data_IF_047175115043
#
_entry.id   IF_047175115043
#
_cell.length_a   1.000
_cell.length_b   1.000
_cell.length_c   1.000
_cell.angle_alpha   90.00
_cell.angle_beta   90.00
_cell.angle_gamma   90.00
#
_symmetry.space_group_name_H-M   'P 1'
#
loop_
_entity.id
_entity.type
_entity.pdbx_description
1 polymer ?
#
# COMPACT_ATOMS: atom_id res chain seq x y z
N UNK A 1 72.65 -22.14 -7.24
CA UNK A 1 72.08 -22.02 -8.27
C UNK A 1 70.48 -22.48 -7.57
N UNK A 2 70.38 -23.29 -7.07
CA UNK A 2 68.67 -24.01 -6.72
C UNK A 2 67.94 -23.19 -5.87
N UNK A 3 68.68 -22.06 -4.94
CA UNK A 3 68.03 -21.48 -4.16
C UNK A 3 67.62 -19.99 -4.46
N UNK A 4 68.19 -19.78 -5.64
CA UNK A 4 67.38 -18.42 -6.27
C UNK A 4 66.21 -18.81 -7.32
N UNK A 5 66.57 -19.84 -7.69
CA UNK A 5 65.32 -20.73 -8.90
C UNK A 5 64.25 -20.73 -7.54
N UNK A 6 64.51 -21.30 -6.23
CA UNK A 6 63.19 -21.81 -4.92
C UNK A 6 62.60 -20.42 -4.87
N UNK A 7 63.47 -18.91 -4.47
CA UNK A 7 62.52 -17.73 -4.56
C UNK A 7 61.96 -17.13 -5.46
N UNK A 8 62.78 -17.60 -6.59
CA UNK A 8 61.73 -16.63 -7.81
C UNK A 8 60.35 -17.41 -7.90
N UNK A 9 60.22 -18.90 -8.03
CA UNK A 9 58.91 -19.49 -8.16
C UNK A 9 57.77 -19.65 -7.51
N UNK A 10 58.85 -19.67 -6.06
CA UNK A 10 57.71 -19.28 -4.62
C UNK A 10 57.32 -17.68 -4.60
N UNK A 11 57.48 -16.43 -4.89
CA UNK A 11 57.30 -15.27 -5.43
C UNK A 11 56.53 -14.99 -6.51
N UNK A 12 56.45 -15.73 -7.83
CA UNK A 12 55.57 -15.66 -8.33
C UNK A 12 54.23 -16.59 -8.36
N UNK A 13 54.26 -17.30 -7.34
CA UNK A 13 53.25 -18.24 -7.02
C UNK A 13 51.94 -17.30 -5.97
N UNK A 14 53.39 -16.68 -4.90
CA UNK A 14 52.93 -15.91 -4.06
C UNK A 14 51.88 -14.63 -5.12
N UNK A 15 52.17 -14.10 -5.83
CA UNK A 15 51.78 -13.08 -6.66
C UNK A 15 50.58 -13.51 -7.46
N UNK A 16 50.42 -14.66 -8.01
CA UNK A 16 49.57 -15.04 -8.91
C UNK A 16 48.02 -15.46 -7.51
N UNK A 17 48.67 -16.20 -6.21
CA UNK A 17 47.51 -16.29 -5.48
C UNK A 17 46.88 -15.42 -4.93
N UNK A 18 47.65 -14.60 -4.46
CA UNK A 18 47.30 -12.71 -4.06
C UNK A 18 46.00 -12.15 -5.12
N UNK A 19 46.50 -12.26 -6.52
CA UNK A 19 45.57 -11.92 -7.85
C UNK A 19 44.77 -12.51 -7.51
N UNK A 20 44.11 -13.90 -7.84
CA UNK A 20 43.39 -15.13 -7.33
C UNK A 20 42.35 -14.64 -6.10
N UNK A 21 42.96 -14.69 -5.05
CA UNK A 21 41.98 -14.12 -4.18
C UNK A 21 41.52 -12.98 -4.30
N UNK A 22 42.59 -12.03 -4.50
CA UNK A 22 41.98 -10.50 -4.31
C UNK A 22 40.72 -10.57 -5.60
N UNK A 23 40.85 -10.94 -7.16
CA UNK A 23 40.32 -11.43 -7.95
C UNK A 23 38.35 -11.97 -7.51
N UNK A 24 38.99 -13.09 -6.64
CA UNK A 24 37.82 -13.59 -5.78
C UNK A 24 36.91 -13.09 -4.59
N UNK A 25 37.49 -11.86 -3.96
CA UNK A 25 37.09 -11.45 -2.87
C UNK A 25 36.65 -10.17 -3.64
N UNK A 26 37.30 -9.24 -4.86
CA UNK A 26 35.83 -8.16 -5.68
C UNK A 26 34.69 -9.16 -6.44
N UNK A 27 34.89 -10.12 -6.94
CA UNK A 27 33.76 -10.70 -7.40
C UNK A 27 32.39 -11.08 -6.36
N UNK A 28 32.80 -11.39 -5.20
CA UNK A 28 32.34 -11.46 -3.86
C UNK A 28 31.50 -10.25 -3.64
N UNK A 29 32.46 -9.32 -3.34
CA UNK A 29 32.15 -8.12 -2.77
C UNK A 29 30.86 -7.03 -3.91
N UNK A 30 31.43 -7.76 -5.41
CA UNK A 30 30.58 -6.71 -6.52
C UNK A 30 28.94 -7.32 -6.23
N UNK A 31 29.38 -8.73 -5.77
CA UNK A 31 27.72 -9.17 -5.89
C UNK A 31 26.66 -9.20 -4.76
N UNK A 32 27.22 -9.04 -3.44
CA UNK A 32 27.13 -8.28 -2.39
C UNK A 32 26.71 -6.81 -2.54
N UNK A 33 27.28 -6.19 -3.24
CA UNK A 33 26.80 -4.71 -3.48
C UNK A 33 25.75 -4.86 -3.89
N UNK A 34 25.50 -5.46 -5.71
CA UNK A 34 24.47 -5.73 -6.47
C UNK A 34 23.22 -5.88 -5.65
N UNK A 35 23.70 -6.89 -4.95
CA UNK A 35 22.06 -7.43 -3.88
C UNK A 35 21.71 -6.38 -2.85
N UNK A 36 22.58 -5.32 -2.46
CA UNK A 36 22.22 -4.31 -1.48
C UNK A 36 21.40 -3.37 -2.07
N UNK A 37 22.04 -3.22 -3.46
CA UNK A 37 21.02 -2.29 -4.22
C UNK A 37 19.97 -2.01 -4.54
N UNK A 38 19.70 -3.41 -4.88
CA UNK A 38 18.37 -4.35 -5.11
C UNK A 38 17.00 -3.85 -4.10
N UNK A 39 17.65 -4.16 -3.27
CA UNK A 39 17.31 -4.33 -1.68
C UNK A 39 17.11 -2.83 -1.49
N UNK A 40 17.40 -2.05 -1.74
CA UNK A 40 17.34 -0.40 -1.46
C UNK A 40 16.33 -0.11 -2.42
N UNK A 41 16.44 -0.41 -3.56
CA UNK A 41 15.84 -0.45 -5.14
C UNK A 41 14.18 -0.51 -4.17
N UNK A 42 14.23 -2.08 -4.01
CA UNK A 42 12.64 -2.58 -3.69
C UNK A 42 12.09 -1.69 -2.73
N UNK A 43 12.85 -1.52 -1.35
CA UNK A 43 12.98 -0.56 -0.17
C UNK A 43 12.14 1.25 -0.73
N UNK A 44 13.03 1.95 -1.47
CA UNK A 44 12.75 2.74 -2.31
C UNK A 44 11.90 3.30 -3.11
N UNK A 45 11.60 2.27 -4.16
CA UNK A 45 10.46 2.63 -5.46
C UNK A 45 9.53 1.90 -5.63
N UNK A 46 9.34 0.65 -4.27
CA UNK A 46 8.71 -0.31 -4.51
C UNK A 46 7.31 -0.15 -3.19
N UNK A 47 7.78 -0.63 -2.09
CA UNK A 47 7.56 -1.18 -0.93
C UNK A 47 6.80 0.39 0.03
N UNK A 48 8.50 1.14 0.07
CA UNK A 48 8.10 2.74 0.94
C UNK A 48 6.55 3.59 0.03
N UNK A 49 6.60 3.64 -1.06
CA UNK A 49 6.02 4.43 -1.97
C UNK A 49 4.52 3.84 -1.77
N UNK A 50 4.32 2.97 -1.56
CA UNK A 50 3.10 2.19 -1.62
C UNK A 50 2.43 2.58 0.22
N UNK A 51 3.74 1.80 0.78
CA UNK A 51 3.35 2.16 2.75
C UNK A 51 2.60 3.62 2.33
N UNK A 52 3.39 4.56 2.11
CA UNK A 52 3.40 6.29 2.07
C UNK A 52 1.65 6.02 2.04
N UNK A 53 1.60 5.67 0.30
CA UNK A 53 -0.06 6.00 -0.21
C UNK A 53 -0.87 5.22 0.92
N UNK A 54 -0.52 4.09 1.23
CA UNK A 54 -1.64 3.09 2.34
C UNK A 54 -1.62 4.15 3.80
N UNK A 55 -0.64 4.83 4.75
CA UNK A 55 -0.99 5.61 5.36
C UNK A 55 -1.60 6.87 5.55
N UNK A 56 -1.38 7.60 4.15
CA UNK A 56 -2.15 8.79 3.70
C UNK A 56 -4.23 8.04 3.82
N UNK A 57 -4.08 6.81 2.99
CA UNK A 57 -5.63 6.98 2.66
C UNK A 57 -5.74 6.28 4.37
N UNK A 58 -5.83 5.58 4.99
CA UNK A 58 -5.91 5.50 6.29
C UNK A 58 -6.16 6.40 6.78
N UNK A 59 -4.92 7.16 7.35
CA UNK A 59 -5.61 8.82 8.41
C UNK A 59 -6.36 9.32 8.05
N UNK A 60 -6.97 9.61 6.51
CA UNK A 60 -7.53 10.21 6.22
C UNK A 60 -9.54 9.21 6.59
N UNK A 61 -9.23 7.76 6.35
CA UNK A 61 -10.11 7.18 6.22
C UNK A 61 -10.70 7.31 7.75
N UNK A 62 -9.86 6.88 9.09
CA UNK A 62 -10.03 6.98 9.93
C UNK A 62 -11.03 8.49 10.58
N UNK A 63 -10.51 9.55 9.74
CA UNK A 63 -11.36 10.77 10.48
C UNK A 63 -12.58 10.68 9.77
N UNK A 64 -12.57 9.92 8.78
CA UNK A 64 -13.79 9.97 7.81
C UNK A 64 -14.68 9.25 8.89
N UNK A 65 -14.51 7.79 9.12
CA UNK A 65 -15.01 7.19 9.95
C UNK A 65 -15.34 8.18 11.43
N UNK A 66 -14.58 8.34 12.43
CA UNK A 66 -14.65 9.06 13.25
C UNK A 66 -16.20 10.27 12.62
N UNK A 67 -15.75 10.99 12.14
CA UNK A 67 -16.95 11.74 11.50
C UNK A 67 -18.12 11.21 11.69
N UNK A 68 -18.36 10.11 10.56
CA UNK A 68 -19.42 9.49 10.32
C UNK A 68 -20.20 9.06 11.81
N UNK A 69 -19.39 8.54 12.44
CA UNK A 69 -19.67 7.67 13.92
C UNK A 69 -20.26 8.67 14.72
N UNK A 70 -19.86 10.15 14.74
CA UNK A 70 -20.56 11.08 15.82
C UNK A 70 -21.69 11.74 14.86
N UNK A 71 -21.44 11.93 13.42
CA UNK A 71 -22.63 12.13 12.49
C UNK A 71 -24.18 11.23 12.66
N UNK A 72 -23.33 10.05 12.94
CA UNK A 72 -24.78 9.27 12.73
C UNK A 72 -25.35 8.75 14.22
N UNK A 73 -24.83 9.28 15.48
CA UNK A 73 -25.15 9.68 16.83
C UNK A 73 -26.00 10.88 16.70
N UNK A 74 -25.42 11.88 16.46
CA UNK A 74 -26.48 12.95 16.80
C UNK A 74 -27.32 12.96 15.73
N UNK A 75 -27.54 12.51 14.59
CA UNK A 75 -28.55 12.52 13.63
C UNK A 75 -29.88 11.40 14.62
N UNK A 76 -29.07 10.16 15.03
CA UNK A 76 -30.39 9.34 15.41
C UNK A 76 -31.29 9.98 16.76
N UNK A 77 -29.97 11.01 17.63
CA UNK A 77 -30.83 11.87 18.78
C UNK A 77 -31.56 12.70 18.43
N UNK A 78 -31.28 13.52 17.52
CA UNK A 78 -32.23 14.52 16.39
C UNK A 78 -33.44 14.08 16.49
N UNK A 79 -33.45 12.45 15.32
CA UNK A 79 -34.82 12.33 14.99
C UNK A 79 -35.52 11.52 16.38
N UNK A 80 -34.88 11.05 17.46
CA UNK A 80 -35.41 10.54 18.41
C UNK A 80 -36.25 12.27 19.63
N UNK A 81 -35.31 13.60 19.29
CA UNK A 81 -36.08 14.54 19.78
C UNK A 81 -37.61 14.94 19.17
N UNK A 82 -37.31 14.83 17.94
CA UNK A 82 -38.56 15.08 17.06
C UNK A 82 -39.50 13.97 17.11
N UNK A 83 -39.28 12.97 16.96
CA UNK A 83 -40.55 11.90 17.93
C UNK A 83 -40.95 11.98 18.90
N UNK A 84 -40.21 12.56 19.83
CA UNK A 84 -40.95 12.93 21.09
C UNK A 84 -41.84 14.05 21.20
N UNK A 85 -41.13 15.51 20.48
CA UNK A 85 -42.15 16.60 20.33
C UNK A 85 -43.21 16.22 19.39
N UNK A 86 -43.10 15.37 18.25
CA UNK A 86 -44.12 14.89 17.31
C UNK A 86 -44.45 13.49 17.44
N UNK A 87 -45.37 12.60 17.85
CA UNK A 87 -45.30 11.04 17.78
C UNK A 87 -45.74 10.71 16.46
N UNK A 88 -46.51 11.64 15.42
CA UNK A 88 -46.47 11.63 14.20
C UNK A 88 -45.30 11.66 12.97
N UNK A 89 -44.79 11.73 14.02
CA UNK A 89 -42.90 12.27 12.65
C UNK A 89 -42.53 11.10 12.25
N UNK A 90 -42.51 11.09 11.07
CA UNK A 90 -43.01 9.85 9.77
C UNK A 90 -41.45 8.93 10.05
N UNK A 91 -41.46 7.73 10.01
CA UNK A 91 -40.27 6.89 10.15
C UNK A 91 -39.75 7.01 8.89
N UNK A 92 -38.35 7.77 8.59
CA UNK A 92 -37.50 7.44 7.48
C UNK A 92 -37.87 9.29 6.79
N UNK A 93 -38.07 9.87 7.59
CA UNK A 93 -38.41 11.47 7.17
C UNK A 93 -36.91 11.31 6.61
N UNK A 94 -37.20 12.01 5.02
CA UNK A 94 -36.06 13.04 4.42
C UNK A 94 -36.31 13.97 4.27
N UNK A 95 -36.79 15.30 5.01
CA UNK A 95 -36.76 16.66 5.04
C UNK A 95 -35.53 17.39 5.20
N UNK A 96 -35.23 18.22 4.19
CA UNK A 96 -34.11 19.17 3.90
C UNK A 96 -33.44 19.95 5.10
N UNK A 97 -34.57 20.29 6.21
CA UNK A 97 -34.32 21.31 6.77
C UNK A 97 -33.67 20.44 8.11
N UNK A 98 -33.70 19.29 8.34
CA UNK A 98 -33.19 18.56 9.55
C UNK A 98 -32.10 17.28 8.84
N UNK A 99 -32.13 16.97 7.57
CA UNK A 99 -31.14 16.38 6.97
C UNK A 99 -30.42 16.52 6.36
N UNK A 100 -30.72 17.96 5.99
CA UNK A 100 -29.55 18.63 4.96
C UNK A 100 -28.23 18.93 5.13
N UNK A 101 -27.80 19.00 6.77
CA UNK A 101 -26.28 19.06 7.38
C UNK A 101 -25.53 17.77 7.39
N UNK A 102 -26.80 16.15 7.53
CA UNK A 102 -26.07 15.58 7.47
C UNK A 102 -26.00 14.92 5.87
N UNK A 103 -26.97 14.89 4.60
CA UNK A 103 -26.61 14.80 3.59
C UNK A 103 -24.95 15.32 3.00
N UNK A 104 -24.51 16.84 3.63
CA UNK A 104 -23.71 17.22 3.10
C UNK A 104 -22.11 16.62 3.83
N UNK A 105 -22.31 15.92 4.93
CA UNK A 105 -21.47 14.71 5.46
C UNK A 105 -20.95 13.75 4.31
N UNK A 106 -22.08 12.81 3.79
CA UNK A 106 -22.44 11.78 2.86
C UNK A 106 -21.75 12.23 1.75
N UNK A 107 -22.44 13.60 1.63
CA UNK A 107 -21.72 14.30 0.08
C UNK A 107 -20.55 14.26 0.21
N UNK A 108 -19.66 15.43 0.84
CA UNK A 108 -18.27 15.61 1.15
C UNK A 108 -17.69 14.10 1.04
N UNK A 109 -18.04 12.90 1.97
CA UNK A 109 -16.93 12.12 2.07
C UNK A 109 -17.18 10.95 0.73
N UNK A 110 -18.02 11.20 -0.50
CA UNK A 110 -18.29 10.35 -1.49
C UNK A 110 -17.29 11.22 -2.76
N UNK A 111 -17.37 12.82 -2.59
CA UNK A 111 -16.55 13.17 -3.19
C UNK A 111 -14.95 13.61 -2.72
N UNK A 112 -14.53 13.68 -1.66
CA UNK A 112 -13.56 13.06 -1.16
C UNK A 112 -12.99 11.58 -1.20
N UNK A 113 -13.51 10.85 -1.69
CA UNK A 113 -13.43 9.23 -2.05
C UNK A 113 -12.62 9.49 -3.56
N UNK A 114 -13.70 9.85 -4.35
CA UNK A 114 -13.86 10.29 -5.33
C UNK A 114 -12.49 11.29 -6.01
N UNK A 115 -12.33 11.90 -5.33
CA UNK A 115 -11.38 13.32 -5.92
C UNK A 115 -9.68 12.65 -5.20
N UNK A 116 -9.63 12.43 -3.92
CA UNK A 116 -8.53 12.11 -3.24
C UNK A 116 -7.81 11.15 -3.10
N UNK A 117 -9.21 9.57 -2.20
CA UNK A 117 -8.49 8.73 -2.23
C UNK A 117 -8.33 7.50 -2.86
N UNK A 118 -9.19 7.58 -4.55
CA UNK A 118 -9.56 6.74 -5.43
C UNK A 118 -7.69 6.93 -6.53
N UNK A 119 -7.57 8.35 -6.44
CA UNK A 119 -6.30 8.68 -7.36
C UNK A 119 -4.97 8.12 -6.38
N UNK A 120 -5.14 7.66 -5.31
CA UNK A 120 -4.24 7.12 -4.39
C UNK A 120 -4.25 5.45 -4.66
N UNK A 121 -5.48 5.26 -4.71
CA UNK A 121 -4.85 3.45 -5.40
C UNK A 121 -4.63 3.62 -6.60
N UNK A 122 -4.92 4.21 -7.27
CA UNK A 122 -4.47 4.27 -9.04
C UNK A 122 -2.87 4.27 -8.90
N UNK A 123 -2.47 5.36 -7.73
CA UNK A 123 -1.24 5.62 -7.97
C UNK A 123 -0.41 4.31 -7.48
N UNK A 124 -0.82 3.66 -6.07
CA UNK A 124 -0.40 2.85 -6.14
C UNK A 124 -0.69 1.29 -6.74
N UNK A 125 -1.67 1.17 -7.70
CA UNK A 125 -1.50 0.35 -8.59
C UNK A 125 -0.38 0.36 -9.43
N UNK A 126 -0.25 2.03 -10.35
CA UNK A 126 0.58 2.64 -11.26
C UNK A 126 2.33 2.03 -10.63
N UNK A 127 2.58 2.18 -9.42
CA UNK A 127 3.73 1.81 -9.03
C UNK A 127 3.88 0.03 -8.83
N UNK A 128 2.69 -0.53 -8.53
CA UNK A 128 3.00 -2.07 -8.45
C UNK A 128 3.36 -2.23 -9.49
N UNK A 129 2.42 -1.78 -10.92
CA UNK A 129 2.74 -2.28 -12.41
C UNK A 129 3.94 -2.06 -12.56
N UNK A 130 4.68 -0.12 -12.79
CA UNK A 130 5.50 -0.30 -13.50
C UNK A 130 7.25 -0.89 -12.78
N UNK A 131 6.84 -1.12 -11.00
CA UNK A 131 8.01 -2.04 -10.57
C UNK A 131 7.53 -2.93 -10.33
N UNK A 132 6.83 -3.91 -11.40
CA UNK A 132 6.27 -5.14 -11.07
C UNK A 132 7.36 -6.34 -10.24
N UNK A 133 8.49 -5.82 -11.41
CA UNK A 133 9.96 -6.81 -11.42
C UNK A 133 10.67 -6.87 -9.61
N UNK A 134 10.54 -5.72 -9.33
CA UNK A 134 10.77 -5.55 -7.73
C UNK A 134 10.04 -5.85 -6.73
N UNK A 135 8.54 -6.51 -6.82
CA UNK A 135 7.86 -7.07 -5.82
C UNK A 135 8.32 -8.32 -5.70
N UNK A 136 8.75 -8.82 -4.24
CA UNK A 136 8.43 -10.34 -3.95
C UNK A 136 7.21 -11.21 -4.41
N UNK A 137 7.42 -12.66 -4.58
CA UNK A 137 6.34 -14.05 -4.88
C UNK A 137 5.35 -13.71 -4.10
N UNK A 138 5.51 -13.33 -3.26
CA UNK A 138 3.88 -13.11 -2.43
C UNK A 138 3.68 -12.24 -2.41
N UNK A 139 4.11 -11.22 -2.15
CA UNK A 139 3.36 -9.88 -2.57
C UNK A 139 2.54 -10.07 -3.92
N UNK A 140 2.92 -10.65 -4.96
CA UNK A 140 2.38 -10.12 -6.51
C UNK A 140 0.73 -10.84 -6.67
N UNK A 141 0.58 -11.80 -5.94
CA UNK A 141 -0.74 -12.63 -5.95
C UNK A 141 -1.59 -11.09 -5.40
N UNK A 142 -1.31 -9.91 -4.65
CA UNK A 142 -2.33 -9.35 -4.19
C UNK A 142 -2.42 -8.34 -5.32
N UNK A 143 -1.49 -8.38 -6.91
CA UNK A 143 -1.90 -7.16 -8.17
C UNK A 143 -3.57 -7.55 -7.83
N UNK A 144 -3.99 -8.42 -8.40
CA UNK A 144 -4.99 -8.72 -8.72
C UNK A 144 -6.53 -8.41 -8.21
N UNK A 145 -6.38 -8.26 -6.74
CA UNK A 145 -6.67 -7.93 -5.38
C UNK A 145 -7.10 -6.51 -5.70
N UNK A 146 -6.34 -6.03 -6.02
CA UNK A 146 -5.82 -4.34 -6.31
C UNK A 146 -6.61 -3.61 -7.38
N UNK A 147 -6.47 -4.26 -8.64
CA UNK A 147 -6.71 -3.92 -9.57
C UNK A 147 -8.76 -4.02 -9.91
N UNK A 148 -9.04 -5.12 -9.06
CA UNK A 148 -10.10 -5.61 -9.00
C UNK A 148 -10.55 -4.44 -7.96
N UNK A 149 -10.41 -4.29 -7.02
CA UNK A 149 -10.94 -3.07 -6.12
C UNK A 149 -11.16 -1.96 -6.91
N UNK A 150 -9.81 -1.32 -7.72
CA UNK A 150 -10.32 0.03 -8.26
C UNK A 150 -10.99 -0.22 -9.78
N UNK A 151 -11.40 -1.15 -10.47
CA UNK A 151 -12.08 -1.61 -11.42
C UNK A 151 -13.38 -1.50 -10.80
N UNK A 152 -13.86 -1.75 -9.87
CA UNK A 152 -15.14 -1.92 -9.61
C UNK A 152 -15.60 -0.22 -9.06
N UNK A 153 -14.24 0.41 -8.35
CA UNK A 153 -14.90 1.52 -7.81
C UNK A 153 -15.03 2.88 -9.36
N UNK A 154 -14.47 2.41 -9.98
CA UNK A 154 -14.19 3.21 -11.61
C UNK A 154 -15.53 3.16 -12.03
N UNK A 155 -15.92 1.93 -12.51
CA UNK A 155 -16.80 1.55 -12.96
C UNK A 155 -18.39 2.07 -12.03
N UNK A 156 -18.20 1.67 -10.79
CA UNK A 156 -19.56 2.32 -10.11
C UNK A 156 -19.46 3.77 -10.11
N UNK A 157 -18.56 4.56 -9.61
CA UNK A 157 -18.70 6.45 -9.77
C UNK A 157 -18.74 6.63 -11.78
N UNK A 158 -18.74 5.88 -12.51
CA UNK A 158 -19.04 6.01 -14.07
C UNK A 158 -20.68 5.62 -14.06
N UNK A 159 -20.75 5.09 -13.24
CA UNK A 159 -22.69 4.17 -13.37
C UNK A 159 -22.80 3.72 -14.31
N UNK A 160 -21.62 3.26 -14.22
CA UNK A 160 -21.80 1.57 -15.25
C UNK A 160 -22.13 0.31 -14.82
N UNK A 161 -21.44 0.60 -13.09
CA UNK A 161 -22.60 -0.96 -12.00
C UNK A 161 -23.57 -0.55 -11.56
N UNK A 162 -24.93 -0.73 -11.66
CA UNK A 162 -25.88 -1.08 -10.66
C UNK A 162 -25.30 -0.99 -8.95
N UNK A 163 -26.04 0.11 -8.32
CA UNK A 163 -26.29 -0.52 -7.06
C UNK A 163 -26.15 -1.97 -6.38
N UNK A 164 -27.42 -2.85 -6.30
CA UNK A 164 -27.23 -3.80 -6.17
C UNK A 164 -26.19 -4.84 -6.56
N UNK A 165 -25.45 -4.58 -8.03
CA UNK A 165 -24.39 -5.51 -8.52
C UNK A 165 -22.84 -5.11 -7.69
N UNK A 166 -23.18 -3.65 -7.22
CA UNK A 166 -21.99 -3.84 -6.14
C UNK A 166 -22.10 -4.07 -4.93
N UNK A 167 -23.13 -4.16 -4.42
CA UNK A 167 -23.40 -4.81 -3.25
C UNK A 167 -22.61 -6.19 -3.12
N UNK A 168 -23.59 -6.59 -4.15
CA UNK A 168 -23.19 -8.28 -4.06
C UNK A 168 -21.67 -8.77 -4.40
N UNK A 169 -21.40 -7.66 -5.07
CA UNK A 169 -19.57 -7.90 -5.02
C UNK A 169 -18.49 -7.64 -4.14
N UNK A 170 -18.89 -7.34 -3.33
CA UNK A 170 -18.39 -7.04 -1.52
C UNK A 170 -17.18 -6.31 -1.54
N UNK A 171 -17.17 -5.06 -2.14
CA UNK A 171 -15.84 -4.42 -2.88
C UNK A 171 -15.78 -3.70 -1.80
N UNK A 172 -15.03 -4.47 -0.74
CA UNK A 172 -14.88 -3.17 0.43
C UNK A 172 -13.44 -3.12 0.70
N UNK A 173 -12.58 -2.17 1.11
CA UNK A 173 -11.04 -1.99 1.12
C UNK A 173 -10.83 -3.03 1.90
N UNK A 174 -11.18 -3.53 3.19
CA UNK A 174 -10.88 -4.73 3.72
C UNK A 174 -10.28 -5.75 3.62
N UNK A 175 -10.94 -6.16 1.65
CA UNK A 175 -10.10 -7.06 0.86
C UNK A 175 -8.50 -7.00 0.79
N UNK A 176 -8.04 -5.64 1.21
CA UNK A 176 -6.74 -5.20 0.88
C UNK A 176 -6.02 -5.44 1.96
N UNK A 177 -6.61 -5.45 3.50
CA UNK A 177 -6.13 -6.11 4.62
C UNK A 177 -4.88 -6.84 4.54
N UNK A 178 -4.96 -7.70 3.49
CA UNK A 178 -3.75 -9.18 3.19
C UNK A 178 -2.58 -8.27 2.61
N UNK A 179 -3.21 -7.74 1.92
CA UNK A 179 -1.48 -6.62 0.77
C UNK A 179 -1.19 -5.93 2.12
N UNK A 180 -1.86 -5.14 2.31
CA UNK A 180 -1.07 -4.09 3.81
C UNK A 180 -0.74 -4.84 4.29
N UNK A 181 -0.69 -5.74 5.39
CA UNK A 181 0.05 -6.85 6.11
C UNK A 181 1.18 -7.04 5.59
N UNK A 182 1.14 -7.49 4.34
CA UNK A 182 1.95 -7.66 3.47
C UNK A 182 3.42 -7.24 3.06
N UNK A 183 2.63 -5.57 2.55
CA UNK A 183 3.62 -4.55 2.49
C UNK A 183 4.25 -4.14 3.64
N UNK A 184 4.08 -4.28 5.21
CA UNK A 184 4.53 -3.71 6.15
C UNK A 184 5.51 -4.89 6.38
N UNK A 185 4.95 -5.98 6.38
CA UNK A 185 5.80 -7.48 6.25
C UNK A 185 6.97 -7.40 5.65
N UNK A 186 7.17 -6.87 4.59
CA UNK A 186 8.41 -7.52 3.12
C UNK A 186 8.99 -5.93 3.49
N UNK A 187 8.79 -4.71 3.90
CA UNK A 187 9.31 -3.44 3.87
C UNK A 187 10.37 -3.75 5.71
N UNK A 188 9.55 -4.70 6.80
CA UNK A 188 10.42 -4.60 7.82
C UNK A 188 11.46 -5.82 7.80
N UNK A 189 11.43 -6.72 6.36
CA UNK A 189 12.31 -7.83 6.43
C UNK A 189 13.40 -7.12 5.87
N UNK A 190 13.04 -6.36 4.65
CA UNK A 190 14.17 -5.71 4.05
C UNK A 190 14.81 -4.31 4.87
N UNK A 191 14.23 -3.93 5.80
CA UNK A 191 15.19 -3.32 6.77
C UNK A 191 16.28 -3.56 7.64
N UNK A 192 15.40 -5.10 8.02
CA UNK A 192 16.50 -5.97 8.64
C UNK A 192 17.85 -6.65 7.94
N UNK A 193 17.42 -6.73 6.76
CA UNK A 193 18.74 -7.73 5.54
C UNK A 193 19.62 -6.22 5.45
N UNK A 194 18.99 -4.95 5.14
CA UNK A 194 20.00 -3.60 5.14
C UNK A 194 20.73 -3.41 6.68
N UNK A 195 20.16 -4.09 7.52
CA UNK A 195 21.11 -3.05 8.76
C UNK A 195 21.70 -4.03 9.27
N UNK A 196 21.86 -5.82 9.07
CA UNK A 196 22.60 -7.02 9.65
C UNK A 196 24.00 -6.87 8.82
N UNK A 197 24.31 -5.77 7.75
CA UNK A 197 25.61 -5.72 7.04
C UNK A 197 26.18 -4.48 7.64
#
# INVERSE_FOLDING_TARGET
>A
MSDLLKTTIISSLVTLLVGFFGYRYALLQLREQMKMDFYIKQLKDFYSPLLGYRNEILAKSEVRLKIEEVSNEAWRERIELLQRKNPNFPIGYDGEKEIGPYKKIIDYNNNQFEKDLLPKYKMMLKIFTDNYWLSEPETRKWYKELCEFIDIWDRFLKGTLPNDVVRKLSHMEKKLDGFYQDLEKQLEKLRKKIKNE
#
